data_IF_086279621552
#
_entry.id   IF_086279621552
#
_cell.length_a   1.000
_cell.length_b   1.000
_cell.length_c   1.000
_cell.angle_alpha   90.00
_cell.angle_beta   90.00
_cell.angle_gamma   90.00
#
_symmetry.space_group_name_H-M   'P 1'
#
loop_
_entity.id
_entity.type
_entity.pdbx_description
1 polymer ?
#
# COMPACT_ATOMS: atom_id res chain seq x y z
N UNK A 1 12.93 22.83 -11.27
CA UNK A 1 12.13 21.78 -11.41
C UNK A 1 12.20 21.05 -9.77
N UNK A 2 11.31 20.93 -9.18
CA UNK A 2 11.15 20.20 -7.87
C UNK A 2 11.42 18.38 -7.97
N UNK A 3 11.35 17.96 -6.62
CA UNK A 3 11.12 16.82 -6.73
C UNK A 3 9.67 16.00 -6.83
N UNK A 4 9.04 17.13 -6.38
CA UNK A 4 7.11 17.09 -6.60
C UNK A 4 6.94 16.90 -8.29
N UNK A 5 7.52 17.85 -8.71
CA UNK A 5 6.95 18.22 -9.97
C UNK A 5 7.51 16.83 -11.14
N UNK A 6 9.18 16.49 -10.79
CA UNK A 6 9.43 15.39 -11.19
C UNK A 6 8.44 14.09 -11.13
N UNK A 7 8.10 13.97 -9.90
CA UNK A 7 6.83 12.63 -9.85
C UNK A 7 5.63 13.02 -10.88
N UNK A 8 4.91 14.23 -10.61
CA UNK A 8 3.72 14.51 -11.37
C UNK A 8 4.10 14.55 -12.85
N UNK A 9 4.98 14.99 -13.51
CA UNK A 9 5.33 15.03 -14.67
C UNK A 9 5.21 14.02 -15.43
N UNK A 10 6.06 12.61 -14.48
CA UNK A 10 6.36 11.18 -14.83
C UNK A 10 5.05 10.78 -13.96
N UNK A 11 3.98 10.43 -13.78
CA UNK A 11 3.15 10.41 -13.24
C UNK A 11 1.55 10.53 -14.53
N UNK A 12 1.89 11.49 -14.96
CA UNK A 12 0.68 12.16 -16.27
C UNK A 12 1.44 11.42 -17.45
N UNK A 13 2.29 10.93 -17.84
CA UNK A 13 2.83 10.21 -18.75
C UNK A 13 2.12 8.87 -18.63
N UNK A 14 2.37 7.76 -17.57
CA UNK A 14 2.36 6.72 -16.89
C UNK A 14 0.63 6.94 -16.96
N UNK A 15 -0.08 7.46 -16.42
CA UNK A 15 -1.35 7.42 -16.65
C UNK A 15 -1.90 7.90 -18.60
N UNK A 16 -1.08 8.45 -18.95
CA UNK A 16 -1.77 9.03 -20.38
C UNK A 16 -1.12 7.41 -21.04
N UNK A 17 -0.56 6.72 -20.81
CA UNK A 17 -0.64 5.14 -21.67
C UNK A 17 -1.83 4.45 -21.11
N UNK A 18 -2.53 4.73 -19.76
CA UNK A 18 -3.33 3.62 -19.41
C UNK A 18 -4.82 3.67 -20.61
N UNK A 19 -4.69 2.12 -20.44
CA UNK A 19 -6.37 2.22 -21.26
C UNK A 19 -7.52 2.47 -20.25
N UNK A 20 -8.12 3.49 -20.19
CA UNK A 20 -9.26 3.84 -19.17
C UNK A 20 -10.85 2.96 -19.26
N UNK A 21 -10.90 2.09 -20.43
CA UNK A 21 -12.18 0.84 -20.55
C UNK A 21 -11.53 -0.22 -19.61
N UNK A 22 -10.10 -0.47 -19.98
CA UNK A 22 -9.66 -1.67 -18.98
C UNK A 22 -10.21 -1.67 -17.60
N UNK A 23 -9.27 -0.11 -17.22
CA UNK A 23 -9.38 0.11 -15.93
C UNK A 23 -10.65 0.13 -15.30
N UNK A 24 -11.55 0.71 -15.89
CA UNK A 24 -13.13 0.86 -15.93
C UNK A 24 -13.54 -0.68 -15.14
N UNK A 25 -13.48 -1.49 -16.14
CA UNK A 25 -13.73 -2.99 -16.04
C UNK A 25 -13.43 -3.61 -15.09
N UNK A 26 -11.74 -3.74 -14.84
CA UNK A 26 -10.89 -4.42 -13.95
C UNK A 26 -11.52 -3.18 -12.66
N UNK A 27 -12.00 -1.87 -12.27
CA UNK A 27 -12.19 -1.86 -11.08
C UNK A 27 -13.64 -2.50 -10.60
N UNK A 28 -14.52 -2.40 -11.76
CA UNK A 28 -16.19 -2.52 -11.80
C UNK A 28 -15.91 -4.57 -10.99
N UNK A 29 -15.15 -5.05 -11.89
CA UNK A 29 -14.93 -6.85 -10.69
C UNK A 29 -14.05 -6.62 -9.48
N UNK A 30 -13.30 -5.34 -9.21
CA UNK A 30 -12.61 -5.45 -8.16
C UNK A 30 -13.91 -6.31 -7.21
N UNK A 31 -12.81 -6.63 -5.65
CA UNK A 31 -13.59 -7.52 -4.67
C UNK A 31 -13.88 -6.54 -3.77
N UNK A 32 -14.97 -6.46 -2.97
CA UNK A 32 -15.09 -5.18 -2.14
C UNK A 32 -14.37 -4.61 -1.00
N UNK A 33 -14.13 -3.63 -1.09
CA UNK A 33 -12.99 -3.55 -0.16
C UNK A 33 -13.59 -3.34 1.53
N UNK A 34 -12.06 -3.19 2.10
CA UNK A 34 -12.07 -3.68 3.23
C UNK A 34 -11.87 -2.06 4.11
N UNK A 35 -13.06 -2.54 5.40
CA UNK A 35 -13.29 -1.27 5.75
C UNK A 35 -12.16 -0.51 6.60
N UNK A 36 -11.61 0.33 6.35
CA UNK A 36 -10.18 1.36 6.34
C UNK A 36 -10.62 2.23 7.42
N UNK A 37 -11.86 2.89 7.46
CA UNK A 37 -11.86 3.75 8.22
C UNK A 37 -12.84 3.20 9.59
N UNK A 38 -12.91 1.82 9.54
CA UNK A 38 -13.76 1.02 10.70
C UNK A 38 -12.39 0.24 11.67
N UNK A 39 -11.15 -0.09 10.59
CA UNK A 39 -10.01 -0.20 11.14
C UNK A 39 -9.16 0.49 11.76
N UNK A 40 -9.13 1.55 11.10
CA UNK A 40 -8.74 3.28 12.13
C UNK A 40 -9.61 3.21 12.99
N UNK A 41 -10.72 3.26 13.15
CA UNK A 41 -11.42 3.80 14.32
C UNK A 41 -11.12 2.23 15.88
N UNK A 42 -11.40 1.68 15.04
CA UNK A 42 -11.02 0.12 16.28
C UNK A 42 -10.28 0.38 17.42
N UNK A 43 -9.19 0.94 16.85
CA UNK A 43 -7.92 1.27 17.61
C UNK A 43 -8.10 2.85 18.54
N UNK A 44 -8.95 3.56 18.24
CA UNK A 44 -9.71 4.72 18.64
C UNK A 44 -9.19 5.03 19.83
N UNK A 45 -10.03 3.77 20.67
CA UNK A 45 -10.55 3.91 22.23
C UNK A 45 -9.36 2.74 23.40
N UNK A 46 -8.66 2.01 22.45
CA UNK A 46 -7.34 1.54 23.04
C UNK A 46 -6.06 1.95 23.69
N UNK A 47 -5.35 1.54 24.09
CA UNK A 47 -4.54 1.77 24.72
C UNK A 47 -2.67 2.11 23.71
N UNK A 48 -3.35 1.57 22.65
CA UNK A 48 -2.02 1.85 21.45
C UNK A 48 -2.94 2.52 20.06
N UNK A 49 -1.85 3.54 19.62
CA UNK A 49 -2.10 4.15 18.48
C UNK A 49 -2.44 3.24 17.37
N UNK A 50 -3.58 4.00 16.58
CA UNK A 50 -3.94 3.68 15.00
C UNK A 50 -2.67 3.43 13.97
N UNK A 51 -2.19 2.52 14.33
CA UNK A 51 -0.55 2.75 13.23
C UNK A 51 -1.03 2.29 11.68
N UNK A 52 -0.56 3.01 10.55
CA UNK A 52 -0.67 2.61 9.20
C UNK A 52 0.91 2.55 9.13
N UNK A 53 1.40 1.31 8.59
CA UNK A 53 2.40 0.80 8.95
C UNK A 53 3.23 0.87 7.14
N UNK A 54 4.29 1.12 6.79
CA UNK A 54 4.23 1.80 5.60
C UNK A 54 6.11 0.30 4.67
N UNK A 55 5.00 -0.10 3.54
CA UNK A 55 6.02 -1.10 3.06
C UNK A 55 6.49 -0.24 1.95
N UNK A 56 8.27 -0.02 2.30
CA UNK A 56 8.69 1.35 1.50
C UNK A 56 10.33 0.59 1.24
N UNK A 57 10.62 0.61 0.17
CA UNK A 57 12.24 0.00 -0.61
C UNK A 57 12.96 1.51 -1.08
N UNK A 58 12.59 1.94 -1.21
CA UNK A 58 13.31 3.49 -1.29
C UNK A 58 12.68 4.58 -1.28
N UNK A 59 13.52 5.92 -1.56
CA UNK A 59 12.79 7.26 -1.95
C UNK A 59 13.69 7.92 -2.37
N UNK A 60 12.66 9.16 -3.19
CA UNK A 60 13.55 9.82 -4.13
C UNK A 60 15.03 10.98 -2.64
N UNK A 61 14.40 11.10 -1.51
CA UNK A 61 15.44 12.00 -0.91
C UNK A 61 16.45 11.06 0.17
N UNK A 62 16.32 9.89 0.16
CA UNK A 62 16.90 8.66 1.04
C UNK A 62 18.02 7.59 -0.03
N UNK A 63 17.48 7.67 -0.83
CA UNK A 63 18.10 6.32 -2.00
C UNK A 63 17.27 4.92 -1.92
N UNK A 64 17.87 3.82 -1.74
CA UNK A 64 17.41 2.57 -0.96
C UNK A 64 17.25 2.83 0.68
N UNK A 65 16.41 2.39 1.06
CA UNK A 65 16.19 2.16 2.16
C UNK A 65 16.65 0.43 3.04
N UNK A 66 16.30 -0.23 2.02
CA UNK A 66 16.22 -1.81 2.38
C UNK A 66 16.78 -2.57 1.08
N UNK A 67 17.39 -2.60 0.76
CA UNK A 67 17.41 -3.33 -0.82
C UNK A 67 17.19 -4.94 -0.73
N UNK A 68 17.32 -5.47 0.46
CA UNK A 68 16.86 -6.91 0.71
C UNK A 68 15.78 -6.87 1.43
N UNK A 69 14.69 -6.23 1.55
CA UNK A 69 13.55 -6.26 2.14
C UNK A 69 12.59 -7.07 1.53
N UNK A 70 12.42 -7.91 2.05
CA UNK A 70 10.87 -9.12 1.97
C UNK A 70 9.75 -8.23 2.16
N UNK A 71 9.41 -7.43 0.99
CA UNK A 71 7.68 -6.69 1.92
C UNK A 71 6.46 -7.82 2.01
N UNK A 72 6.74 -9.22 2.18
CA UNK A 72 5.59 -10.28 2.50
C UNK A 72 5.82 -10.28 3.93
N UNK A 73 6.81 -10.71 4.04
CA UNK A 73 7.51 -10.88 5.43
C UNK A 73 7.08 -9.95 6.42
N UNK A 74 7.76 -8.46 6.35
CA UNK A 74 7.62 -7.08 6.62
C UNK A 74 6.29 -7.12 6.82
N UNK A 75 4.90 -7.48 5.64
CA UNK A 75 3.77 -7.29 5.94
C UNK A 75 3.34 -7.72 7.23
N UNK A 76 3.92 -9.44 7.10
CA UNK A 76 2.79 -10.25 8.29
C UNK A 76 3.57 -9.46 9.41
N UNK A 77 4.63 -9.43 9.73
CA UNK A 77 5.17 -9.00 11.20
C UNK A 77 4.62 -7.50 11.68
N UNK A 78 3.75 -6.69 10.47
CA UNK A 78 2.91 -5.07 10.75
C UNK A 78 1.44 -6.14 11.15
N UNK A 79 1.87 -6.49 10.33
CA UNK A 79 -0.18 -7.13 10.68
C UNK A 79 -0.25 -7.74 12.43
N UNK A 80 0.81 -8.59 12.71
CA UNK A 80 0.84 -9.27 14.29
C UNK A 80 1.01 -8.67 14.94
N UNK A 81 1.99 -7.14 14.54
CA UNK A 81 2.67 -6.46 15.82
C UNK A 81 1.45 -5.52 15.91
N UNK A 82 0.17 -5.65 15.35
CA UNK A 82 -0.84 -4.61 15.61
C UNK A 82 -0.98 -3.44 14.25
N UNK A 83 -0.41 -3.52 13.60
CA UNK A 83 -1.09 -2.31 12.32
C UNK A 83 -2.57 -2.26 12.22
N UNK A 84 -3.29 -1.20 11.82
CA UNK A 84 -4.18 -1.22 11.46
C UNK A 84 -5.13 -0.92 10.33
N UNK A 85 -3.99 -0.78 9.20
CA UNK A 85 -3.53 -1.09 7.90
C UNK A 85 -2.14 -0.84 7.22
N UNK A 86 -2.09 -1.29 6.04
CA UNK A 86 -0.68 -1.51 5.69
C UNK A 86 -0.58 -0.33 4.55
N UNK A 87 0.50 0.56 4.42
CA UNK A 87 0.39 1.37 3.19
C UNK A 87 1.74 0.68 2.15
N UNK A 88 1.47 0.28 1.19
CA UNK A 88 1.91 -0.21 0.00
C UNK A 88 2.23 0.94 -1.42
N UNK A 89 3.64 1.27 -1.37
CA UNK A 89 4.21 2.14 -2.28
C UNK A 89 4.12 0.97 -3.91
N UNK A 90 3.46 1.91 -5.04
CA UNK A 90 3.14 1.09 -5.66
C UNK A 90 3.56 2.12 -6.76
N UNK A 91 4.65 3.45 -6.68
CA UNK A 91 5.21 3.80 -7.51
C UNK A 91 6.83 3.45 -8.04
N UNK A 92 6.95 2.60 -9.34
CA UNK A 92 7.94 1.98 -9.21
C UNK A 92 9.68 3.34 -9.45
N UNK A 93 9.25 4.14 -10.10
CA UNK A 93 10.35 5.15 -10.77
C UNK A 93 11.20 5.65 -9.73
N UNK A 94 10.26 6.21 -8.06
CA UNK A 94 10.43 6.91 -7.14
C UNK A 94 10.58 6.39 -5.89
N UNK A 95 10.28 5.08 -6.05
CA UNK A 95 10.18 4.94 -4.70
C UNK A 95 10.17 3.20 -4.59
N UNK A 96 10.97 2.54 -6.11
CA UNK A 96 10.71 0.85 -5.93
C UNK A 96 9.67 0.14 -5.26
N UNK A 97 8.55 0.85 -5.70
CA UNK A 97 7.07 0.16 -5.53
C UNK A 97 6.57 -1.42 -6.53
N UNK A 98 5.81 -1.38 -6.32
CA UNK A 98 5.05 -2.03 -7.45
C UNK A 98 3.16 -2.23 -7.15
N UNK A 99 2.51 -2.29 -8.41
CA UNK A 99 1.57 -2.79 -8.47
C UNK A 99 0.58 -4.46 -8.05
N UNK A 100 1.71 -5.04 -8.67
CA UNK A 100 1.49 -6.63 -8.11
C UNK A 100 2.29 -7.20 -6.88
N UNK A 101 2.81 -6.18 -5.84
CA UNK A 101 3.32 -6.24 -4.25
C UNK A 101 2.01 -5.92 -4.03
N UNK A 102 0.39 -4.86 -4.23
CA UNK A 102 -0.34 -4.78 -3.73
C UNK A 102 -1.60 -5.78 -3.65
N UNK A 103 -1.57 -6.46 -5.20
CA UNK A 103 -2.42 -6.92 -5.70
C UNK A 103 -2.18 -8.38 -4.89
N UNK A 104 -0.76 -8.53 -4.80
CA UNK A 104 -0.53 -10.04 -4.01
C UNK A 104 -0.85 -10.11 -2.46
N UNK A 105 -0.11 -9.34 -1.82
CA UNK A 105 -0.79 -8.65 -0.15
C UNK A 105 -2.53 -8.67 -0.13
N UNK A 106 -2.66 -8.28 -1.38
CA UNK A 106 -4.59 -8.54 -0.61
C UNK A 106 -4.79 -9.72 -0.95
N UNK A 107 -4.59 -10.60 -1.70
CA UNK A 107 -4.87 -11.99 -2.17
C UNK A 107 -3.78 -12.95 -0.68
N UNK A 108 -3.44 -12.49 -0.11
CA UNK A 108 -3.07 -13.00 0.92
C UNK A 108 -4.02 -13.32 2.17
N UNK A 109 -4.79 -12.44 2.24
CA UNK A 109 -5.59 -12.24 3.65
C UNK A 109 -5.34 -12.13 4.76
N UNK A 110 -4.50 -11.08 4.57
CA UNK A 110 -3.36 -10.51 5.97
C UNK A 110 -4.59 -10.50 7.46
N UNK A 111 -3.66 -10.95 8.43
CA UNK A 111 -5.23 -11.20 9.66
C UNK A 111 -4.76 -10.94 10.90
N UNK A 112 -4.59 -10.09 11.65
CA UNK A 112 -4.17 -10.06 13.17
C UNK A 112 -4.11 -11.20 13.73
N UNK A 113 -5.30 -11.58 13.70
CA UNK A 113 -5.91 -12.64 14.40
C UNK A 113 -7.44 -13.58 13.54
N UNK A 114 -8.00 -14.75 14.36
CA UNK A 114 -9.04 -15.09 13.04
C UNK A 114 -10.32 -13.99 13.00
N UNK A 115 -10.45 -12.83 12.97
CA UNK A 115 -11.94 -11.95 12.99
C UNK A 115 -11.95 -10.82 12.16
N UNK A 116 -10.64 -10.29 11.63
CA UNK A 116 -10.58 -9.54 10.72
C UNK A 116 -9.03 -9.19 9.96
N UNK A 117 -9.72 -8.93 8.35
CA UNK A 117 -8.80 -8.34 7.58
C UNK A 117 -8.45 -6.82 7.39
N UNK A 118 -6.84 -6.93 7.01
CA UNK A 118 -5.96 -5.72 7.37
C UNK A 118 -6.40 -5.12 6.09
N UNK A 119 -6.86 -3.32 5.96
CA UNK A 119 -7.04 -3.05 4.90
C UNK A 119 -5.56 -2.61 4.60
N UNK A 120 -5.46 -2.60 2.69
CA UNK A 120 -4.26 -1.84 2.45
C UNK A 120 -4.41 -0.43 1.67
N UNK A 121 -3.55 0.25 2.01
CA UNK A 121 -3.54 1.41 1.69
C UNK A 121 -2.66 1.52 0.09
N UNK A 122 -3.14 2.09 -0.98
CA UNK A 122 -2.02 2.17 -2.11
C UNK A 122 -1.78 3.46 -2.24
N UNK A 123 -0.33 3.76 -1.78
CA UNK A 123 0.50 4.84 -1.91
C UNK A 123 1.36 4.82 -3.11
#
# INVERSE_FOLDING_TARGET
MNILEKILNQKRLEIAALDAKVLRHAAEQSPTPRDFLAAIQRRRFGTHPSLIAELKRASPSKGILAPHLDLFQVADIYTQNGAAAISVLTDEKFFMGSLSTLRELRARNLTPDTSHLIPLLRK
#
